data_IF_046079167096
#
_entry.id   IF_046079167096
#
_cell.length_a   1.000
_cell.length_b   1.000
_cell.length_c   1.000
_cell.angle_alpha   90.00
_cell.angle_beta   90.00
_cell.angle_gamma   90.00
#
_symmetry.space_group_name_H-M   'P 1'
#
loop_
_entity.id
_entity.type
_entity.pdbx_description
1 polymer ?
#
# COMPACT_ATOMS: atom_id res chain seq x y z
N UNK A 1 -26.49 -30.78 -28.23
CA UNK A 1 -25.35 -30.57 -27.59
C UNK A 1 -25.14 -30.17 -28.91
N UNK A 2 -24.36 -29.14 -28.93
CA UNK A 2 -23.73 -28.44 -30.03
C UNK A 2 -22.72 -29.26 -30.93
N UNK A 3 -23.13 -29.16 -32.38
CA UNK A 3 -21.80 -30.34 -33.36
C UNK A 3 -21.00 -29.05 -33.19
N UNK A 4 -19.37 -29.71 -32.36
CA UNK A 4 -18.27 -29.23 -32.89
C UNK A 4 -18.03 -29.35 -34.39
N UNK A 5 -17.39 -27.86 -34.89
CA UNK A 5 -17.10 -28.28 -36.21
C UNK A 5 -15.48 -28.08 -36.11
N UNK A 6 -14.90 -28.52 -37.40
CA UNK A 6 -13.50 -28.55 -37.63
C UNK A 6 -13.18 -27.32 -38.23
N UNK A 7 -12.41 -26.63 -37.74
CA UNK A 7 -11.72 -25.16 -38.49
C UNK A 7 -9.97 -25.03 -38.39
N UNK A 8 -8.87 -24.53 -39.07
CA UNK A 8 -7.92 -24.13 -38.98
C UNK A 8 -7.40 -23.27 -37.73
N UNK A 9 -6.40 -23.71 -37.23
CA UNK A 9 -5.81 -22.72 -35.87
C UNK A 9 -6.01 -21.29 -36.46
N UNK A 10 -6.49 -20.93 -35.40
CA UNK A 10 -6.82 -19.43 -35.66
C UNK A 10 -7.84 -18.83 -36.28
N UNK A 11 -8.63 -19.80 -37.09
CA UNK A 11 -9.71 -19.52 -38.03
C UNK A 11 -11.40 -19.88 -36.94
N UNK A 12 -11.39 -20.05 -35.74
CA UNK A 12 -12.49 -20.50 -35.11
C UNK A 12 -12.71 -18.68 -34.55
N UNK A 13 -14.73 -19.06 -34.61
CA UNK A 13 -15.69 -18.06 -34.69
C UNK A 13 -15.25 -18.16 -33.04
N UNK A 14 -14.99 -16.91 -32.49
CA UNK A 14 -15.20 -16.72 -30.74
C UNK A 14 -15.86 -15.74 -30.90
N UNK A 15 -16.62 -16.01 -29.78
CA UNK A 15 -17.43 -15.05 -29.11
C UNK A 15 -16.78 -13.81 -28.38
N UNK A 16 -15.74 -13.82 -28.46
CA UNK A 16 -15.09 -12.83 -27.43
C UNK A 16 -14.19 -12.28 -28.90
N UNK A 17 -15.08 -10.40 -28.95
CA UNK A 17 -14.87 -9.76 -29.95
C UNK A 17 -13.70 -8.93 -29.65
N UNK A 18 -13.00 -8.34 -30.75
CA UNK A 18 -11.92 -6.82 -30.08
C UNK A 18 -12.84 -6.33 -29.27
N UNK A 19 -14.24 -5.96 -29.53
CA UNK A 19 -14.97 -4.84 -28.46
C UNK A 19 -15.13 -5.19 -27.52
N UNK A 20 -15.47 -6.94 -27.17
CA UNK A 20 -15.29 -7.58 -25.70
C UNK A 20 -13.80 -7.07 -24.74
N UNK A 21 -12.92 -7.30 -25.51
CA UNK A 21 -11.77 -7.02 -25.10
C UNK A 21 -10.77 -5.49 -24.44
N UNK A 22 -11.84 -4.79 -25.86
CA UNK A 22 -11.13 -3.60 -25.73
C UNK A 22 -12.52 -3.00 -24.39
N UNK A 23 -13.73 -3.87 -24.55
CA UNK A 23 -14.58 -3.27 -23.66
C UNK A 23 -13.89 -3.40 -21.84
N UNK A 24 -13.35 -1.60 -21.36
CA UNK A 24 -12.47 -1.77 -20.70
C UNK A 24 -12.81 -2.15 -19.37
N UNK A 25 -11.84 -3.11 -18.71
CA UNK A 25 -11.76 -3.78 -17.66
C UNK A 25 -11.69 -2.49 -16.86
N UNK A 26 -12.45 -2.25 -15.80
CA UNK A 26 -12.89 -1.48 -14.42
C UNK A 26 -12.04 -2.30 -13.93
N UNK A 27 -10.96 -1.68 -13.01
CA UNK A 27 -10.14 -2.57 -12.38
C UNK A 27 -10.27 -2.20 -10.99
N UNK A 28 -10.46 -2.84 -10.04
CA UNK A 28 -10.69 -2.93 -8.24
C UNK A 28 -9.62 -3.05 -7.20
N UNK A 29 -9.12 -2.11 -6.75
CA UNK A 29 -7.98 -2.20 -6.00
C UNK A 29 -7.81 -1.09 -4.54
N UNK A 30 -7.07 -1.39 -3.97
CA UNK A 30 -7.17 -1.17 -2.78
C UNK A 30 -8.29 -0.98 -1.49
N UNK A 31 -8.95 -2.19 -1.40
CA UNK A 31 -9.93 -1.98 -0.20
C UNK A 31 -9.10 -1.93 0.98
N UNK A 32 -10.02 -1.04 1.70
CA UNK A 32 -9.76 -0.31 3.20
C UNK A 32 -10.85 -0.67 3.67
N UNK A 33 -10.70 -0.92 5.59
CA UNK A 33 -12.31 -0.99 6.07
C UNK A 33 -11.72 -0.24 7.13
N UNK A 34 -12.39 0.82 7.72
CA UNK A 34 -12.37 1.34 8.82
C UNK A 34 -12.61 0.31 10.43
N UNK A 35 -11.99 -0.08 10.96
CA UNK A 35 -11.81 -1.06 12.05
C UNK A 35 -12.78 -0.61 13.29
N UNK A 36 -12.95 0.61 13.25
CA UNK A 36 -13.92 1.13 14.22
C UNK A 36 -14.93 1.71 13.91
N UNK A 37 -15.70 1.93 12.46
CA UNK A 37 -17.11 2.13 12.05
C UNK A 37 -17.60 1.44 11.31
N UNK A 38 -16.69 0.47 10.63
CA UNK A 38 -16.82 -0.78 9.65
C UNK A 38 -16.84 -0.04 8.49
N UNK A 39 -17.10 1.10 7.68
CA UNK A 39 -17.39 1.53 6.75
C UNK A 39 -16.13 1.20 5.51
N UNK A 40 -16.55 0.31 4.59
CA UNK A 40 -15.25 -0.26 3.65
C UNK A 40 -15.59 0.50 2.46
N UNK A 41 -13.91 0.72 1.88
CA UNK A 41 -13.81 1.29 0.62
C UNK A 41 -13.25 0.72 -0.10
N UNK A 42 -13.01 1.11 -1.53
CA UNK A 42 -12.23 0.76 -2.81
C UNK A 42 -11.70 1.67 -3.62
N UNK A 43 -10.88 1.67 -4.30
CA UNK A 43 -10.37 2.35 -5.79
C UNK A 43 -11.00 1.25 -7.13
N UNK A 44 -12.53 2.40 -7.98
CA UNK A 44 -12.20 1.81 -9.22
C UNK A 44 -11.27 2.51 -10.15
N UNK A 45 -10.70 2.10 -11.48
CA UNK A 45 -10.28 2.89 -12.12
C UNK A 45 -11.08 3.07 -13.56
N UNK A 46 -11.09 4.14 -14.23
CA UNK A 46 -11.99 4.62 -15.20
C UNK A 46 -11.69 4.71 -16.95
N UNK A 47 -12.34 4.83 -17.50
CA UNK A 47 -11.83 4.94 -19.46
C UNK A 47 -11.07 5.90 -19.31
N UNK A 48 -11.65 7.14 -18.48
CA UNK A 48 -10.31 8.47 -19.24
C UNK A 48 -8.92 8.60 -18.33
N UNK A 49 -8.67 7.24 -17.59
CA UNK A 49 -7.59 7.51 -16.83
C UNK A 49 -7.71 7.73 -15.32
N UNK A 50 -9.00 8.03 -14.88
CA UNK A 50 -8.97 8.85 -13.29
C UNK A 50 -9.66 7.54 -12.74
N UNK A 51 -9.70 7.58 -11.05
CA UNK A 51 -9.44 6.43 -10.18
C UNK A 51 -10.41 7.12 -9.57
N UNK A 52 -11.60 6.40 -8.80
CA UNK A 52 -12.63 6.87 -8.01
C UNK A 52 -12.33 6.43 -6.98
N UNK A 53 -13.08 6.64 -5.32
CA UNK A 53 -13.34 6.26 -4.35
C UNK A 53 -14.46 5.59 -4.35
N UNK A 54 -14.64 4.33 -4.14
CA UNK A 54 -16.40 4.17 -3.74
C UNK A 54 -16.38 3.63 -2.24
N UNK A 55 -17.33 4.07 -1.16
CA UNK A 55 -17.88 3.32 -0.49
C UNK A 55 -18.84 1.94 -0.39
N UNK A 56 -18.29 1.08 -0.34
CA UNK A 56 -19.69 -0.49 -0.16
C UNK A 56 -20.59 -0.03 1.09
N UNK A 57 -21.65 0.39 0.54
CA UNK A 57 -22.82 0.57 1.56
C UNK A 57 -24.38 -0.66 0.83
N UNK A 58 -25.05 -0.52 2.49
CA UNK A 58 -25.94 -1.95 2.60
C UNK A 58 -26.93 -1.58 1.08
N UNK A 59 -26.91 -0.68 0.63
CA UNK A 59 -27.90 -0.38 -0.48
C UNK A 59 -27.59 -0.88 -1.82
N UNK A 60 -26.06 -0.93 -1.92
CA UNK A 60 -24.98 -0.35 -2.80
C UNK A 60 -23.95 -0.18 -2.85
N UNK A 61 -23.43 0.62 -4.29
CA UNK A 61 -21.88 1.50 -3.83
C UNK A 61 -22.53 2.84 -4.17
N UNK A 62 -21.81 3.62 -3.01
CA UNK A 62 -21.36 4.85 -3.33
C UNK A 62 -20.13 5.56 -3.53
N UNK A 63 -20.23 6.21 -5.08
CA UNK A 63 -18.99 7.24 -5.30
C UNK A 63 -18.67 8.03 -4.21
N UNK A 64 -17.83 8.51 -3.33
CA UNK A 64 -17.79 9.77 -2.57
C UNK A 64 -16.50 10.75 -2.81
N UNK A 65 -15.50 10.22 -3.98
CA UNK A 65 -14.80 11.22 -4.43
C UNK A 65 -15.26 12.22 -5.70
N UNK A 66 -15.07 13.69 -5.77
CA UNK A 66 -15.59 14.29 -7.00
C UNK A 66 -15.03 14.19 -8.04
N UNK A 67 -16.19 14.06 -8.85
CA UNK A 67 -15.26 13.76 -10.53
C UNK A 67 -13.83 14.71 -11.05
N UNK A 68 -13.33 15.99 -10.12
CA UNK A 68 -12.40 16.12 -10.40
C UNK A 68 -11.46 16.16 -10.01
N UNK A 69 -11.00 15.29 -9.24
CA UNK A 69 -10.23 14.64 -8.76
C UNK A 69 -10.25 13.02 -8.72
N UNK A 70 -8.96 12.73 -8.78
CA UNK A 70 -8.35 11.06 -9.39
C UNK A 70 -7.60 10.46 -7.87
N UNK A 71 -7.97 9.27 -7.75
CA UNK A 71 -7.20 9.31 -6.20
C UNK A 71 -5.97 7.84 -6.85
N UNK A 72 -4.99 8.44 -7.37
CA UNK A 72 -3.64 8.25 -8.02
C UNK A 72 -2.55 9.14 -7.69
N UNK A 73 -1.28 7.70 -8.03
CA UNK A 73 -0.03 8.27 -7.84
C UNK A 73 0.98 7.69 -8.85
N UNK A 74 2.09 8.00 -9.23
CA UNK A 74 3.08 7.18 -9.55
C UNK A 74 4.34 7.06 -8.80
N UNK A 75 4.91 7.02 -7.43
CA UNK A 75 5.92 6.40 -7.08
C UNK A 75 6.18 5.51 -7.42
N UNK A 76 7.40 5.44 -7.40
CA UNK A 76 8.24 4.26 -8.00
C UNK A 76 7.76 3.57 -9.08
N UNK A 77 7.02 4.85 -10.25
CA UNK A 77 6.80 4.72 -12.12
C UNK A 77 5.31 3.68 -11.89
N UNK A 78 4.94 2.78 -11.05
CA UNK A 78 4.29 2.00 -10.80
C UNK A 78 2.69 2.59 -9.55
N UNK A 79 3.04 3.51 -8.86
CA UNK A 79 2.23 3.73 -8.26
C UNK A 79 2.21 2.96 -6.73
N UNK A 80 1.73 3.40 -5.63
CA UNK A 80 1.29 2.61 -4.37
C UNK A 80 -0.25 2.86 -4.15
N UNK A 81 -0.47 2.19 -2.95
CA UNK A 81 -1.64 2.64 -2.64
C UNK A 81 -2.38 3.88 -2.42
N UNK A 82 -3.29 4.59 -2.70
CA UNK A 82 -3.03 5.93 -2.95
C UNK A 82 -4.19 6.50 -1.97
N UNK A 83 -4.58 5.78 -1.27
CA UNK A 83 -5.30 6.41 0.00
C UNK A 83 -5.26 5.24 1.38
N UNK A 84 -5.73 5.80 2.55
CA UNK A 84 -5.95 5.88 3.51
C UNK A 84 -7.14 5.77 4.24
N UNK A 85 -7.62 5.37 5.35
CA UNK A 85 -8.94 5.91 6.04
C UNK A 85 -8.66 6.14 7.43
N UNK A 86 -8.75 7.75 7.64
CA UNK A 86 -8.21 8.16 9.02
C UNK A 86 -9.17 7.93 10.03
N UNK A 87 -8.75 7.97 11.52
CA UNK A 87 -9.64 7.56 12.74
C UNK A 87 -10.70 7.99 12.85
N UNK A 88 -11.22 8.83 11.85
CA UNK A 88 -12.43 9.91 12.42
C UNK A 88 -13.14 9.87 10.58
N UNK A 89 -12.68 8.33 10.10
CA UNK A 89 -13.64 7.91 9.24
C UNK A 89 -13.40 9.10 7.38
N UNK A 90 -12.75 10.07 7.74
CA UNK A 90 -12.32 10.92 6.61
C UNK A 90 -11.05 10.18 5.95
N UNK A 91 -10.89 10.51 4.71
CA UNK A 91 -9.97 9.59 3.69
C UNK A 91 -8.85 10.45 3.60
N UNK A 92 -7.91 10.60 3.85
CA UNK A 92 -6.10 11.19 2.67
C UNK A 92 -6.09 10.38 1.49
N UNK A 93 -5.83 10.65 0.72
CA UNK A 93 -5.61 10.43 -0.07
C UNK A 93 -4.30 11.24 -1.05
N UNK A 94 -3.56 10.49 -2.28
CA UNK A 94 -2.83 11.19 -3.16
C UNK A 94 -3.89 11.17 -4.18
N UNK A 95 -3.73 12.39 -4.61
CA UNK A 95 -4.33 13.21 -5.66
C UNK A 95 -3.49 13.34 -7.46
N UNK A 96 -4.14 13.15 -8.65
CA UNK A 96 -4.01 13.51 -9.72
C UNK A 96 -2.84 14.99 -9.63
N UNK A 97 -1.48 15.17 -9.97
CA UNK A 97 -0.42 15.91 -10.39
C UNK A 97 0.05 16.29 -8.83
N UNK A 98 0.33 15.30 -8.15
CA UNK A 98 1.21 15.03 -6.79
C UNK A 98 0.75 15.73 -5.71
N UNK A 99 -0.50 15.80 -5.46
CA UNK A 99 -0.96 16.75 -4.19
C UNK A 99 -1.27 15.60 -3.46
N UNK A 100 -1.84 15.93 -2.07
CA UNK A 100 -2.14 15.07 -1.25
C UNK A 100 -3.62 16.13 -0.48
N UNK A 101 -4.59 15.17 -0.20
CA UNK A 101 -5.95 15.86 0.15
C UNK A 101 -6.68 15.11 1.14
N UNK A 102 -7.64 15.66 1.82
CA UNK A 102 -8.04 14.88 2.81
C UNK A 102 -9.82 14.89 2.26
N UNK A 103 -10.75 13.76 2.00
CA UNK A 103 -12.07 13.92 1.89
C UNK A 103 -12.89 13.34 2.60
N UNK A 104 -13.74 14.18 2.89
CA UNK A 104 -15.19 13.43 4.03
C UNK A 104 -15.78 12.90 2.94
N UNK A 105 -16.20 11.51 3.18
CA UNK A 105 -17.03 11.08 2.61
C UNK A 105 -18.31 11.49 2.31
N UNK A 106 -19.02 11.78 3.04
CA UNK A 106 -20.48 12.15 3.90
C UNK A 106 -20.61 13.60 3.49
N UNK A 107 -20.18 14.49 3.27
CA UNK A 107 -20.09 16.14 2.28
C UNK A 107 -19.40 15.53 0.83
N UNK A 108 -18.62 15.09 1.00
CA UNK A 108 -17.91 15.15 -0.40
C UNK A 108 -16.95 16.17 -0.89
N UNK A 109 -16.82 16.83 0.57
CA UNK A 109 -15.88 18.00 0.64
C UNK A 109 -14.36 17.64 0.18
N UNK A 110 -13.80 18.45 0.21
CA UNK A 110 -11.91 17.73 -0.24
C UNK A 110 -11.60 19.27 0.08
N UNK A 111 -10.15 18.52 1.29
CA UNK A 111 -9.94 20.04 1.40
C UNK A 111 -8.00 19.83 1.30
N UNK A 112 -7.25 20.38 0.69
CA UNK A 112 -5.90 20.34 0.41
C UNK A 112 -5.18 20.28 1.61
N UNK A 113 -4.39 19.09 2.02
CA UNK A 113 -2.95 18.57 3.05
C UNK A 113 -2.12 19.47 2.71
N UNK A 114 -1.11 19.10 1.52
CA UNK A 114 -0.15 19.14 0.70
C UNK A 114 0.10 19.52 -0.85
N UNK A 115 1.39 19.96 -0.69
CA UNK A 115 1.01 19.83 -2.47
C UNK A 115 2.72 20.42 -3.13
N UNK A 116 3.86 19.13 -3.38
CA UNK A 116 4.63 19.73 -4.35
C UNK A 116 4.83 19.39 -5.82
N UNK A 117 5.34 20.17 -6.61
CA UNK A 117 5.47 19.90 -7.66
C UNK A 117 6.70 18.63 -7.96
N UNK A 118 7.92 18.12 -6.83
CA UNK A 118 8.90 16.81 -7.09
C UNK A 118 8.20 16.46 -6.23
N UNK A 119 7.39 16.21 -5.18
CA UNK A 119 7.24 15.25 -4.14
C UNK A 119 5.93 14.37 -4.38
N UNK A 120 6.29 13.01 -4.42
CA UNK A 120 5.04 12.13 -4.84
C UNK A 120 4.70 11.02 -3.40
N UNK A 121 3.31 11.40 -3.64
CA UNK A 121 3.37 10.32 -2.09
C UNK A 121 2.64 9.41 -2.63
N UNK A 122 2.70 7.85 -1.46
CA UNK A 122 1.73 6.83 -1.69
C UNK A 122 1.58 5.88 -0.16
N UNK A 123 0.77 4.69 -0.13
CA UNK A 123 0.74 3.66 0.99
C UNK A 123 0.82 4.36 2.51
N UNK A 124 -0.51 5.31 2.46
CA UNK A 124 -1.13 6.15 3.46
C UNK A 124 -1.50 4.98 4.67
N UNK A 125 -0.39 5.44 6.01
CA UNK A 125 -1.28 4.11 7.12
C UNK A 125 -1.54 4.99 8.36
N UNK A 126 -2.83 5.56 8.78
CA UNK A 126 -3.19 6.45 9.77
C UNK A 126 -2.65 5.91 11.19
N UNK A 127 -2.43 6.79 11.79
CA UNK A 127 -1.91 6.32 13.44
C UNK A 127 -3.76 6.35 13.79
N UNK A 128 -3.76 5.14 14.40
CA UNK A 128 -5.25 5.08 15.49
C UNK A 128 -5.89 6.01 16.77
N UNK A 129 -4.12 6.41 16.87
CA UNK A 129 -5.14 7.60 18.22
C UNK A 129 -4.22 8.85 17.86
N UNK A 130 -3.86 8.86 16.50
CA UNK A 130 -2.96 10.58 16.54
C UNK A 130 -3.06 10.83 15.26
N UNK A 131 -3.37 12.33 14.42
CA UNK A 131 -3.21 12.80 13.72
C UNK A 131 -2.19 12.68 12.25
N UNK A 132 -1.20 11.67 12.90
CA UNK A 132 -0.38 11.35 12.15
C UNK A 132 -0.58 10.37 10.75
N UNK A 133 -0.22 10.39 9.79
CA UNK A 133 -0.63 8.78 8.60
C UNK A 133 1.39 8.90 8.41
N UNK A 134 1.64 7.46 8.14
CA UNK A 134 2.96 7.70 7.83
C UNK A 134 2.53 7.44 6.11
N UNK A 135 3.69 7.80 5.41
CA UNK A 135 3.54 7.37 4.02
C UNK A 135 4.51 6.95 3.47
N UNK A 136 4.92 6.44 1.95
CA UNK A 136 5.96 6.82 0.82
C UNK A 136 6.42 8.35 0.82
N UNK A 137 7.33 8.38 0.52
CA UNK A 137 7.04 9.78 -0.49
C UNK A 137 8.79 9.32 -0.93
N UNK A 138 8.32 10.15 -2.61
CA UNK A 138 9.62 9.94 -4.17
C UNK A 138 9.65 10.81 -3.72
N UNK A 139 11.01 11.45 -4.15
CA UNK A 139 11.70 13.21 -3.95
C UNK A 139 12.16 13.29 -5.59
N UNK A 140 11.68 13.62 -6.09
CA UNK A 140 12.50 14.45 -7.56
C UNK A 140 12.68 15.82 -7.78
N UNK A 141 13.27 16.36 -6.50
CA UNK A 141 14.15 17.95 -6.75
C UNK A 141 15.06 17.65 -7.66
N UNK A 142 15.78 16.40 -7.74
CA UNK A 142 16.69 16.38 -8.89
C UNK A 142 16.13 14.86 -9.59
N UNK A 143 15.81 15.57 -10.71
CA UNK A 143 15.22 14.55 -11.65
C UNK A 143 15.26 13.68 -12.63
N UNK A 144 16.52 13.22 -11.78
CA UNK A 144 17.22 12.17 -13.02
C UNK A 144 17.41 10.75 -12.13
N UNK A 145 16.99 9.24 -12.83
CA UNK A 145 17.18 8.22 -12.39
C UNK A 145 17.88 7.71 -10.85
N UNK A 146 18.93 8.44 -10.62
CA UNK A 146 20.17 7.80 -9.82
C UNK A 146 19.97 9.16 -8.92
N UNK A 147 19.82 10.10 -9.06
CA UNK A 147 19.46 10.75 -7.90
C UNK A 147 18.12 11.27 -7.20
N UNK A 148 16.97 10.68 -7.73
CA UNK A 148 15.63 10.29 -6.83
C UNK A 148 15.94 9.63 -5.73
N UNK A 149 14.87 10.16 -4.62
CA UNK A 149 15.26 9.82 -3.60
C UNK A 149 13.98 9.64 -2.96
N UNK A 150 14.11 8.17 -1.89
CA UNK A 150 12.81 7.74 -1.67
C UNK A 150 13.28 8.03 -0.04
N UNK A 151 11.78 7.88 0.59
CA UNK A 151 11.54 7.86 2.14
C UNK A 151 9.99 7.44 2.70
N UNK A 152 10.20 7.35 4.21
CA UNK A 152 9.45 7.27 5.00
C UNK A 152 9.07 8.39 5.60
N UNK A 153 7.70 9.30 5.32
CA UNK A 153 7.11 10.42 5.91
C UNK A 153 6.31 10.17 7.27
N UNK A 154 5.88 11.45 8.20
CA UNK A 154 5.01 11.26 8.92
C UNK A 154 4.00 12.83 8.60
N UNK A 155 3.01 12.29 8.42
CA UNK A 155 2.42 13.84 7.44
C UNK A 155 1.39 14.30 8.75
N UNK A 156 1.00 15.06 9.17
CA UNK A 156 -0.06 15.46 10.50
C UNK A 156 -1.11 16.26 9.67
N UNK A 157 -2.37 15.51 9.51
CA UNK A 157 -3.37 15.61 8.95
C UNK A 157 -3.75 17.14 9.64
N UNK A 158 -3.79 17.92 11.03
CA UNK A 158 -4.01 18.62 11.54
C UNK A 158 -3.06 20.27 11.04
N UNK A 159 -1.66 19.87 11.29
CA UNK A 159 -0.82 21.19 10.97
C UNK A 159 -0.21 21.10 9.53
N UNK A 160 -0.42 20.04 8.93
CA UNK A 160 0.18 19.48 7.32
C UNK A 160 2.00 19.37 7.39
N UNK A 161 2.41 19.31 8.98
CA UNK A 161 3.64 19.18 9.08
C UNK A 161 4.35 17.94 8.44
N UNK A 162 4.88 17.83 7.33
CA UNK A 162 5.49 16.62 6.65
C UNK A 162 7.54 16.55 7.70
N UNK A 163 7.35 15.05 7.96
CA UNK A 163 8.71 14.77 8.38
C UNK A 163 9.28 13.06 7.75
N UNK A 164 10.59 13.76 7.85
CA UNK A 164 11.13 12.58 6.95
C UNK A 164 11.29 11.14 8.32
N UNK A 165 11.31 10.52 8.51
CA UNK A 165 11.41 9.44 9.22
C UNK A 165 12.62 8.35 9.13
N UNK A 166 12.89 8.13 7.97
CA UNK A 166 13.59 7.40 7.14
C UNK A 166 14.32 7.84 6.13
N UNK A 167 15.30 7.96 6.45
CA UNK A 167 15.87 8.52 4.68
C UNK A 167 17.40 7.49 4.29
N UNK A 168 17.63 6.79 5.00
CA UNK A 168 18.94 6.11 5.01
C UNK A 168 19.30 4.66 3.73
N UNK A 169 18.38 4.33 3.23
CA UNK A 169 18.08 3.53 2.04
C UNK A 169 17.55 4.22 0.87
N UNK A 170 18.07 3.34 -0.45
CA UNK A 170 17.43 3.91 -1.61
C UNK A 170 15.85 3.60 -1.71
N UNK A 171 15.08 2.62 -1.09
CA UNK A 171 13.79 2.29 -1.60
C UNK A 171 13.13 1.74 0.00
N UNK A 172 11.85 2.25 -0.03
CA UNK A 172 11.23 1.32 0.98
C UNK A 172 9.64 1.28 0.58
N UNK A 173 9.07 0.22 1.22
CA UNK A 173 7.70 -0.47 1.26
C UNK A 173 7.26 -0.41 2.12
N UNK A 174 5.95 0.03 2.16
CA UNK A 174 4.72 0.18 2.32
C UNK A 174 5.06 -0.22 4.10
N UNK A 175 4.96 1.40 4.85
CA UNK A 175 5.18 1.65 6.15
C UNK A 175 3.27 2.04 6.59
N UNK A 176 3.89 0.59 8.14
CA UNK A 176 2.65 0.14 9.01
C UNK A 176 2.61 0.65 10.18
N UNK A 177 1.21 1.13 10.98
CA UNK A 177 1.77 1.24 12.77
C UNK A 177 0.67 0.24 12.96
N UNK A 178 1.28 -0.45 14.42
CA UNK A 178 0.90 -1.09 14.73
C UNK A 178 -0.73 -0.99 15.43
N UNK A 179 -0.92 -1.90 15.69
CA UNK A 179 -2.76 -1.77 16.04
C UNK A 179 -3.34 -0.99 17.42
N UNK A 180 -2.28 -0.45 18.11
CA UNK A 180 -2.19 0.84 19.19
C UNK A 180 -1.37 1.67 18.90
N UNK A 181 -1.04 2.28 17.75
CA UNK A 181 -0.27 2.82 16.84
C UNK A 181 1.00 3.35 17.82
N UNK A 182 1.67 2.23 18.72
CA UNK A 182 2.85 3.06 19.65
C UNK A 182 3.85 2.05 18.50
N UNK A 183 4.32 1.74 17.56
CA UNK A 183 4.99 0.85 16.76
C UNK A 183 4.81 1.31 15.45
N UNK A 184 5.89 1.07 14.98
CA UNK A 184 6.01 1.29 12.96
C UNK A 184 6.49 -0.19 12.50
N UNK A 185 6.24 -0.68 10.91
CA UNK A 185 6.76 -1.60 10.64
C UNK A 185 7.01 -1.11 9.43
N UNK A 186 8.16 -1.48 8.41
CA UNK A 186 8.38 -1.06 7.37
C UNK A 186 9.78 -2.09 6.50
N UNK A 187 9.38 -2.26 5.10
CA UNK A 187 10.31 -2.75 4.56
C UNK A 187 11.37 -1.70 3.86
N UNK A 188 12.91 -2.10 3.76
CA UNK A 188 13.57 -1.06 3.26
C UNK A 188 14.53 -2.33 2.16
N UNK A 189 14.95 -1.54 1.78
CA UNK A 189 16.41 -1.82 0.63
C UNK A 189 17.17 -0.97 -0.16
N UNK A 190 17.94 -1.64 -0.52
CA UNK A 190 19.45 -0.46 -1.69
C UNK A 190 19.69 -1.26 -2.91
N UNK A 191 19.73 -0.79 -4.10
CA UNK A 191 20.99 -0.63 -4.99
C UNK A 191 22.21 -1.62 -4.44
N UNK A 192 22.39 -2.77 -5.43
CA UNK A 192 21.74 -3.19 -6.58
C UNK A 192 20.45 -4.37 -6.45
N UNK A 193 20.44 -4.37 -4.99
CA UNK A 193 19.00 -5.29 -4.87
C UNK A 193 17.44 -5.01 -5.14
N UNK A 194 17.11 -5.95 -5.71
CA UNK A 194 15.36 -5.81 -5.65
C UNK A 194 14.62 -6.13 -4.79
N UNK A 195 13.75 -5.66 -4.29
CA UNK A 195 12.89 -5.99 -3.65
C UNK A 195 12.61 -7.58 -2.94
N UNK A 196 12.26 -8.13 -4.07
CA UNK A 196 12.10 -9.60 -3.74
C UNK A 196 13.30 -10.55 -3.65
N UNK A 197 14.55 -9.71 -3.53
CA UNK A 197 15.79 -10.93 -3.40
C UNK A 197 16.15 -10.22 -2.02
N UNK A 198 15.99 -9.07 -1.30
CA UNK A 198 16.55 -8.81 -0.17
C UNK A 198 15.72 -7.60 0.71
N UNK A 199 14.84 -7.07 0.07
CA UNK A 199 13.99 -6.29 1.38
C UNK A 199 14.08 -6.83 2.99
N UNK A 200 14.32 -5.76 3.74
CA UNK A 200 14.50 -5.96 4.92
C UNK A 200 13.12 -5.66 5.74
N UNK A 201 12.82 -6.29 6.71
CA UNK A 201 11.38 -5.94 7.46
C UNK A 201 12.27 -5.31 8.71
N UNK A 202 11.75 -3.58 8.66
CA UNK A 202 12.66 -3.02 10.33
C UNK A 202 11.40 -2.75 11.10
N UNK A 203 11.45 -2.40 12.65
CA UNK A 203 10.56 -2.32 13.45
C UNK A 203 10.88 -1.12 14.35
N UNK A 204 10.52 -0.02 14.58
CA UNK A 204 10.88 1.00 15.76
C UNK A 204 9.37 1.21 16.44
N UNK A 205 10.16 2.04 17.25
CA UNK A 205 9.02 2.78 18.64
C UNK A 205 8.55 4.20 18.15
N UNK A 206 7.16 3.88 17.78
CA UNK A 206 6.55 5.57 17.56
C UNK A 206 6.47 6.23 18.89
N UNK A 207 7.20 7.57 18.33
CA UNK A 207 6.90 8.53 19.00
C UNK A 207 5.67 9.74 18.78
N UNK A 208 5.27 10.21 19.94
CA UNK A 208 4.08 11.27 19.99
C UNK A 208 4.65 12.55 18.64
N UNK A 209 5.61 13.12 18.72
CA UNK A 209 6.09 13.80 18.01
C UNK A 209 6.25 13.68 16.19
N UNK A 210 5.87 12.62 16.15
CA UNK A 210 6.27 12.20 14.64
C UNK A 210 7.25 11.75 14.43
N UNK A 211 8.30 11.37 15.11
CA UNK A 211 9.37 10.79 14.85
C UNK A 211 9.55 9.28 15.31
N UNK A 212 10.74 8.40 15.28
CA UNK A 212 10.95 6.96 15.74
C UNK A 212 12.08 6.61 16.07
N UNK A 213 11.99 6.00 17.11
CA UNK A 213 13.44 5.79 18.34
C UNK A 213 13.60 3.90 18.55
N UNK A 214 14.26 3.29 18.55
CA UNK A 214 14.64 1.87 19.12
C UNK A 214 14.39 1.15 17.72
N UNK A 215 14.91 1.61 16.27
CA UNK A 215 15.05 1.56 14.90
C UNK A 215 15.80 -0.37 15.10
N UNK A 216 15.55 -1.50 14.63
CA UNK A 216 16.31 -2.68 14.85
C UNK A 216 15.13 -3.39 13.69
N UNK A 217 16.54 -4.33 12.78
CA UNK A 217 15.91 -5.14 12.18
C UNK A 217 15.12 -6.53 12.73
N UNK A 218 14.12 -6.50 11.92
CA UNK A 218 13.57 -8.40 12.35
C UNK A 218 13.49 -9.47 11.59
N UNK A 219 13.40 -8.94 10.36
CA UNK A 219 14.14 -10.27 9.10
C UNK A 219 14.80 -9.84 7.75
N UNK A 220 15.11 -10.57 7.16
CA UNK A 220 16.11 -10.50 6.02
C UNK A 220 17.09 -9.89 5.51
N UNK A 221 18.10 -10.24 6.62
CA UNK A 221 19.77 -10.13 6.81
C UNK A 221 20.00 -11.06 6.03
N UNK A 222 20.10 -11.86 5.76
CA UNK A 222 20.24 -12.89 4.99
C UNK A 222 19.90 -13.09 3.39
N UNK A 223 19.12 -12.23 2.90
CA UNK A 223 18.38 -11.77 1.59
C UNK A 223 17.55 -12.84 1.40
N UNK A 224 16.79 -12.81 2.73
CA UNK A 224 15.62 -13.92 2.54
C UNK A 224 14.50 -12.79 1.98
N UNK A 225 14.67 -12.28 1.17
CA UNK A 225 13.28 -11.58 0.61
C UNK A 225 11.74 -11.30 1.24
N UNK A 226 11.66 -10.24 2.08
CA UNK A 226 10.60 -10.59 3.45
C UNK A 226 9.49 -9.19 2.84
N UNK A 227 7.98 -9.84 2.95
CA UNK A 227 7.32 -9.65 2.32
C UNK A 227 6.04 -9.25 3.27
N UNK A 228 5.11 -7.96 3.05
CA UNK A 228 3.74 -8.06 3.34
C UNK A 228 3.62 -7.84 4.64
N UNK A 229 4.54 -7.36 5.60
CA UNK A 229 4.24 -6.81 7.13
C UNK A 229 2.92 -6.23 7.54
N UNK A 230 2.32 -7.44 8.42
CA UNK A 230 0.72 -6.83 8.86
C UNK A 230 0.94 -7.14 10.47
N UNK A 231 0.25 -5.61 10.99
CA UNK A 231 0.06 -5.57 12.54
C UNK A 231 -0.98 -6.86 12.81
N UNK A 232 -0.94 -7.47 13.96
CA UNK A 232 -2.13 -7.99 14.47
C UNK A 232 -2.85 -7.17 15.34
N UNK A 233 -4.32 -7.47 15.55
CA UNK A 233 -4.88 -6.80 16.77
C UNK A 233 -3.72 -7.23 18.62
N UNK A 234 -3.28 -8.31 18.56
CA UNK A 234 -2.79 -8.60 19.81
C UNK A 234 -1.52 -8.37 19.24
N UNK A 235 -1.23 -7.08 18.80
CA UNK A 235 0.48 -6.26 18.87
C UNK A 235 1.19 -7.41 18.42
N UNK A 236 1.25 -8.44 17.73
CA UNK A 236 1.87 -9.48 16.63
C UNK A 236 2.41 -9.14 15.28
N UNK A 237 3.47 -9.19 15.07
CA UNK A 237 3.67 -8.38 13.99
C UNK A 237 3.77 -9.67 12.78
N UNK A 238 3.34 -9.97 11.73
CA UNK A 238 3.17 -11.39 10.75
C UNK A 238 3.99 -10.83 9.57
N UNK A 239 4.16 -11.74 9.05
CA UNK A 239 5.21 -11.18 7.58
C UNK A 239 5.89 -12.29 6.42
N UNK A 240 5.44 -12.29 5.57
CA UNK A 240 6.08 -13.69 4.41
C UNK A 240 7.26 -13.61 4.42
N UNK A 241 8.49 -14.73 4.39
CA UNK A 241 10.03 -14.62 4.43
C UNK A 241 10.15 -15.75 3.49
N UNK A 242 11.35 -16.01 2.62
CA UNK A 242 11.70 -16.97 2.01
C UNK A 242 12.54 -17.65 2.80
N UNK A 243 11.74 -18.63 2.73
CA UNK A 243 12.44 -19.85 3.41
C UNK A 243 12.85 -21.13 2.66
N UNK A 244 14.22 -21.63 1.56
CA UNK A 244 14.16 -22.64 1.07
C UNK A 244 13.56 -22.27 -0.22
N UNK A 245 12.91 -23.07 -1.12
CA UNK A 245 11.68 -22.60 -2.04
C UNK A 245 10.44 -22.12 -2.13
N UNK A 246 10.07 -21.76 -1.18
CA UNK A 246 8.81 -20.93 -1.10
C UNK A 246 8.97 -20.19 -0.04
N UNK A 247 8.45 -18.64 -0.23
CA UNK A 247 7.69 -17.75 1.02
C UNK A 247 7.29 -17.82 2.06
N UNK A 248 7.44 -18.19 3.06
CA UNK A 248 6.58 -18.88 4.15
C UNK A 248 6.17 -18.08 5.93
N UNK A 249 5.26 -18.01 6.39
CA UNK A 249 4.43 -17.31 7.11
C UNK A 249 5.41 -17.46 8.26
N UNK A 250 5.29 -16.33 8.73
CA UNK A 250 6.27 -15.82 10.08
C UNK A 250 5.70 -14.43 10.98
N UNK A 251 5.70 -14.74 12.38
CA UNK A 251 5.28 -13.94 13.67
C UNK A 251 6.26 -13.99 14.35
N UNK A 252 6.23 -12.67 14.76
CA UNK A 252 7.09 -11.81 15.90
C UNK A 252 6.03 -11.78 16.74
N UNK A 253 6.02 -12.62 18.12
CA UNK A 253 4.58 -12.59 19.28
C UNK A 253 4.81 -10.98 19.60
N UNK A 254 4.21 -10.40 20.63
CA UNK A 254 4.39 -8.98 21.18
C UNK A 254 5.19 -9.75 22.42
N UNK A 255 6.53 -8.66 22.54
CA UNK A 255 7.04 -8.68 23.61
C UNK A 255 8.29 -9.78 23.70
N UNK A 256 8.31 -10.48 22.07
CA UNK A 256 9.37 -11.35 21.84
C UNK A 256 9.92 -10.53 20.30
N UNK A 257 11.66 -10.90 20.48
CA UNK A 257 12.49 -10.13 19.49
C UNK A 257 12.76 -11.39 18.49
N UNK A 258 12.25 -12.51 18.33
CA UNK A 258 12.74 -13.70 17.52
C UNK A 258 11.29 -14.18 16.33
N UNK A 259 11.86 -14.10 15.07
CA UNK A 259 10.50 -14.21 14.46
C UNK A 259 10.10 -16.04 14.59
N UNK A 260 9.07 -16.69 14.79
CA UNK A 260 8.71 -18.11 14.82
C UNK A 260 8.30 -18.30 13.37
N UNK A 261 8.85 -19.21 12.77
CA UNK A 261 7.57 -19.84 11.35
C UNK A 261 6.00 -20.49 12.31
N UNK A 262 5.30 -19.90 11.15
CA UNK A 262 3.65 -20.40 11.20
C UNK A 262 3.62 -21.46 10.85
N UNK A 263 3.39 -22.87 11.29
CA UNK A 263 3.16 -24.10 9.97
C UNK A 263 1.80 -23.99 10.05
N UNK A 264 1.65 -24.28 8.73
CA UNK A 264 0.30 -24.34 8.32
C UNK A 264 0.00 -25.53 7.62
N UNK A 265 -0.52 -27.04 8.48
CA UNK A 265 -0.23 -28.26 7.63
C UNK A 265 -1.28 -28.41 6.39
N UNK A 266 -0.31 -29.28 5.54
CA UNK A 266 -0.96 -29.44 4.04
C UNK A 266 -0.62 -27.83 2.99
N UNK A 267 0.03 -26.81 3.47
CA UNK A 267 0.37 -26.08 3.10
C UNK A 267 2.10 -25.57 2.81
N UNK A 268 2.80 -26.62 3.18
CA UNK A 268 4.40 -26.42 3.40
C UNK A 268 5.13 -26.32 2.27
N UNK A 269 4.66 -26.22 1.15
CA UNK A 269 5.11 -25.98 -0.30
C UNK A 269 4.47 -25.11 -1.33
N UNK A 270 3.18 -24.17 -0.08
CA UNK A 270 2.81 -22.64 -0.57
C UNK A 270 3.53 -21.64 -0.77
N UNK A 271 3.73 -20.46 -1.25
CA UNK A 271 3.96 -19.38 -1.60
C UNK A 271 2.74 -17.95 -0.45
N UNK A 272 3.25 -17.64 0.81
CA UNK A 272 3.00 -16.63 1.39
C UNK A 272 3.35 -15.18 1.05
N UNK A 273 2.34 -14.55 0.81
CA UNK A 273 2.88 -13.18 0.70
C UNK A 273 3.34 -12.68 -0.70
N UNK A 274 3.53 -11.45 -1.40
CA UNK A 274 4.13 -11.06 -2.31
C UNK A 274 5.19 -9.64 -2.13
N UNK A 275 5.89 -9.67 -2.83
CA UNK A 275 6.47 -8.28 -3.02
C UNK A 275 6.81 -7.76 -4.94
N UNK A 276 5.85 -6.96 -5.40
CA UNK A 276 6.24 -6.79 -6.45
C UNK A 276 6.45 -4.85 -6.13
N UNK A 277 6.77 -4.49 -7.13
CA UNK A 277 6.39 -2.91 -8.12
C UNK A 277 5.49 -2.48 -7.62
N UNK A 278 4.62 -2.84 -8.04
CA UNK A 278 3.03 -2.66 -8.28
C UNK A 278 2.55 -2.85 -6.52
N UNK A 279 2.14 -1.27 -5.72
CA UNK A 279 1.79 -1.56 -4.07
C UNK A 279 0.53 -0.99 -4.34
N UNK A 280 0.14 -1.73 -3.34
CA UNK A 280 -1.30 -1.58 -2.78
C UNK A 280 -2.41 -1.66 -3.95
N UNK A 281 -2.73 -3.05 -4.76
CA UNK A 281 -3.49 -3.34 -6.09
C UNK A 281 -4.37 -4.60 -5.01
#
# INVERSE_FOLDING_TARGET
MASKTTAPYGEWKSPISIESVASKTRSLSAPRASPKSGRAFYTESREDGSTAIIEIIKGGLNEVLPAEYSAKNTVYEYGGSPYAILSDDRIIFSNKGNTVHILNPDTKEVSHLTSSPNLRYSNFDANPTSPWVLANQEDHEHDTPDQIRNYIVAINTETSEVRRIRDNADFYYTPHFSFDGTKVAWLEWNHPDLPFDAAKLYSATWNPDGSVSDVHIIAGESREGVAEPRWGPDGSLFFGKEEGAFRKLFRVAPGADVPAEIKLEGLDNAEFGDLRWFQGR
#
